data_IF_129331701545
#
_entry.id   IF_129331701545
#
_cell.length_a   1.000
_cell.length_b   1.000
_cell.length_c   1.000
_cell.angle_alpha   90.00
_cell.angle_beta   90.00
_cell.angle_gamma   90.00
#
_symmetry.space_group_name_H-M   'P 1'
#
loop_
_entity.id
_entity.type
_entity.pdbx_description
1 polymer ?
#
# COMPACT_ATOMS: atom_id res chain seq x y z
N UNK A 1 76.85 34.12 31.13
CA UNK A 1 76.79 35.69 30.76
C UNK A 1 75.39 36.02 30.99
N UNK A 2 74.66 36.33 31.92
CA UNK A 2 73.34 37.24 32.49
C UNK A 2 72.19 37.81 31.56
N UNK A 3 71.04 36.73 31.30
CA UNK A 3 70.27 38.20 31.58
C UNK A 3 68.67 37.39 32.55
N UNK A 4 68.46 38.31 33.20
CA UNK A 4 66.97 37.92 34.27
C UNK A 4 65.88 38.81 33.81
N UNK A 5 64.90 37.82 34.11
CA UNK A 5 63.34 38.82 34.49
C UNK A 5 62.44 39.19 32.61
N UNK A 6 61.24 38.32 33.32
CA UNK A 6 60.04 39.02 32.79
C UNK A 6 58.92 38.05 33.46
N UNK A 7 58.32 38.95 34.15
CA UNK A 7 57.32 38.83 35.06
C UNK A 7 55.85 38.37 34.40
N UNK A 8 55.09 37.17 34.36
CA UNK A 8 54.19 36.97 33.58
C UNK A 8 52.84 37.36 34.79
N UNK A 9 52.12 38.09 34.56
CA UNK A 9 50.72 38.38 35.66
C UNK A 9 50.18 37.85 35.04
N UNK A 10 49.16 36.79 35.77
CA UNK A 10 48.26 35.96 35.54
C UNK A 10 46.89 36.73 35.53
N UNK A 11 46.04 36.69 34.77
CA UNK A 11 44.62 37.57 34.42
C UNK A 11 44.21 36.25 34.90
N UNK A 12 43.21 35.74 35.44
CA UNK A 12 42.20 35.10 35.55
C UNK A 12 41.04 35.48 35.10
N UNK A 13 40.78 35.11 33.72
CA UNK A 13 38.99 35.10 32.94
C UNK A 13 38.49 34.32 33.67
N UNK A 14 37.34 34.95 34.55
CA UNK A 14 36.21 33.87 34.31
C UNK A 14 35.27 33.87 33.81
N UNK A 15 35.39 32.39 32.78
CA UNK A 15 34.45 32.62 31.51
C UNK A 15 33.22 31.95 32.18
N UNK A 16 32.06 32.67 31.68
CA UNK A 16 30.90 32.07 31.85
C UNK A 16 30.98 31.04 31.19
N UNK A 17 30.82 30.05 31.22
CA UNK A 17 29.99 28.96 30.73
C UNK A 17 28.36 29.32 30.59
N UNK A 18 27.97 29.89 29.23
CA UNK A 18 26.25 29.76 29.48
C UNK A 18 26.18 28.36 28.84
N UNK A 19 25.73 27.46 29.37
CA UNK A 19 25.27 26.23 28.75
C UNK A 19 24.23 26.73 28.40
N UNK A 20 23.94 27.11 26.64
CA UNK A 20 22.80 26.78 26.34
C UNK A 20 22.05 25.35 25.75
N UNK A 21 21.16 25.16 26.96
CA UNK A 21 20.15 23.97 26.31
C UNK A 21 19.92 24.03 25.33
N UNK A 22 20.40 23.50 24.30
CA UNK A 22 19.72 23.38 22.38
C UNK A 22 18.60 22.11 23.09
N UNK A 23 17.92 22.18 23.39
CA UNK A 23 16.90 21.61 23.46
C UNK A 23 16.88 20.38 22.14
N UNK A 24 17.70 19.53 21.87
CA UNK A 24 17.66 18.60 20.80
C UNK A 24 16.03 17.99 20.61
N UNK A 25 15.64 18.39 19.75
CA UNK A 25 14.28 17.78 19.58
C UNK A 25 15.00 16.57 19.28
N UNK A 26 13.77 15.66 19.69
CA UNK A 26 14.22 13.82 19.14
C UNK A 26 13.42 13.92 17.69
N UNK A 27 14.18 14.25 16.69
CA UNK A 27 13.86 13.67 15.53
C UNK A 27 13.32 12.62 15.28
N UNK A 28 12.14 12.88 14.77
CA UNK A 28 11.32 11.51 13.99
C UNK A 28 12.20 10.70 13.29
N UNK A 29 12.02 9.49 13.27
CA UNK A 29 12.96 8.43 12.48
C UNK A 29 12.26 7.55 11.40
N UNK A 30 12.70 7.10 10.34
CA UNK A 30 11.95 5.86 9.37
C UNK A 30 13.21 4.82 9.85
N UNK A 31 12.34 3.36 10.29
CA UNK A 31 12.79 2.43 10.85
C UNK A 31 12.65 1.45 10.15
N UNK A 32 13.37 0.11 9.72
CA UNK A 32 13.13 -0.93 8.94
C UNK A 32 12.48 -1.79 9.72
N UNK A 33 11.47 -2.80 9.68
CA UNK A 33 11.14 -4.00 10.37
C UNK A 33 12.43 -4.62 10.51
N UNK A 34 12.50 -5.19 9.87
CA UNK A 34 13.46 -6.25 9.18
C UNK A 34 14.77 -5.87 10.01
N UNK A 35 14.87 -4.62 10.03
CA UNK A 35 16.73 -4.37 10.29
C UNK A 35 16.63 -4.22 11.89
N UNK A 36 15.59 -4.58 12.76
CA UNK A 36 15.14 -4.17 13.80
C UNK A 36 15.88 -5.59 15.04
N UNK A 37 16.40 -5.70 16.42
CA UNK A 37 16.47 -6.63 17.26
C UNK A 37 15.38 -6.13 18.13
N UNK A 38 15.22 -7.61 19.05
CA UNK A 38 14.63 -7.36 20.19
C UNK A 38 14.69 -5.91 21.01
N UNK A 39 16.16 -5.69 21.38
CA UNK A 39 16.43 -4.51 21.85
C UNK A 39 15.74 -3.18 21.96
N UNK A 40 15.77 -3.45 19.95
CA UNK A 40 15.08 -2.06 19.33
C UNK A 40 13.61 -2.06 19.24
N UNK A 41 13.24 -2.88 19.17
CA UNK A 41 11.71 -3.28 19.51
C UNK A 41 11.26 -3.22 20.68
N UNK A 42 11.84 -3.37 22.00
CA UNK A 42 11.44 -3.10 22.97
C UNK A 42 11.69 -1.54 23.94
N UNK A 43 12.87 -0.99 22.95
CA UNK A 43 12.52 0.24 23.01
C UNK A 43 12.01 1.29 22.39
N UNK A 44 10.93 0.92 21.53
CA UNK A 44 9.94 1.87 20.98
C UNK A 44 8.84 2.37 21.60
N UNK A 45 8.33 3.41 21.48
CA UNK A 45 6.89 4.38 22.30
C UNK A 45 6.12 3.79 21.23
N UNK A 46 5.14 2.58 21.84
CA UNK A 46 4.17 2.61 20.97
C UNK A 46 2.96 3.31 20.62
N UNK A 47 2.80 4.65 21.02
CA UNK A 47 2.16 5.83 21.12
C UNK A 47 2.21 6.37 19.98
N UNK A 48 4.05 6.40 19.70
CA UNK A 48 4.12 7.09 19.00
C UNK A 48 4.85 6.74 17.62
N UNK A 49 5.30 5.36 17.58
CA UNK A 49 5.14 4.26 16.66
C UNK A 49 3.99 3.96 15.61
N UNK A 50 3.99 4.57 14.51
CA UNK A 50 3.50 3.71 13.50
C UNK A 50 3.85 2.99 12.35
N UNK A 51 3.54 1.73 12.51
CA UNK A 51 3.76 0.68 11.59
C UNK A 51 2.98 1.38 10.36
N UNK A 52 3.95 0.85 9.17
CA UNK A 52 2.98 1.18 7.66
C UNK A 52 3.28 -0.07 6.86
N UNK A 53 2.67 -0.76 6.32
CA UNK A 53 2.58 -1.86 5.76
C UNK A 53 2.45 -1.91 4.08
N UNK A 54 2.95 -1.51 3.54
CA UNK A 54 3.07 -1.90 1.91
C UNK A 54 3.28 -3.08 1.64
N UNK A 55 2.11 -2.75 0.17
CA UNK A 55 2.06 -4.49 -0.33
C UNK A 55 1.52 -3.54 -1.69
N UNK A 56 0.76 -4.81 -2.03
CA UNK A 56 -0.12 -4.94 -3.20
C UNK A 56 -0.62 -6.41 -3.93
N UNK A 57 -0.44 -6.42 -5.07
CA UNK A 57 -0.47 -7.78 -5.47
C UNK A 57 0.41 -8.04 -7.00
N UNK A 58 0.91 -9.45 -7.12
CA UNK A 58 1.15 -9.39 -8.58
C UNK A 58 -0.04 -9.88 -9.32
N UNK A 59 -0.56 -9.20 -10.23
CA UNK A 59 -1.30 -9.31 -11.15
C UNK A 59 -0.59 -9.08 -12.79
N UNK A 60 -0.95 -9.27 -13.47
CA UNK A 60 -1.11 -9.05 -14.81
C UNK A 60 -1.32 -7.48 -15.09
N UNK A 61 -0.53 -7.19 -15.75
CA UNK A 61 -0.65 -5.68 -16.63
C UNK A 61 -0.46 -5.43 -17.59
N UNK A 62 -0.64 -6.58 -18.65
CA UNK A 62 -0.39 -6.47 -20.34
C UNK A 62 1.03 -6.64 -20.57
N UNK A 63 1.13 -6.60 -21.96
CA UNK A 63 2.38 -6.76 -22.19
C UNK A 63 3.19 -5.82 -22.25
N UNK A 64 3.41 -4.44 -21.35
CA UNK A 64 3.66 -3.15 -21.24
C UNK A 64 3.81 -2.85 -19.77
N UNK A 65 3.35 -3.47 -18.59
CA UNK A 65 3.69 -3.50 -17.07
C UNK A 65 4.23 -4.08 -16.80
N UNK A 66 5.36 -3.84 -15.32
CA UNK A 66 5.33 -5.20 -14.86
C UNK A 66 4.17 -5.74 -13.92
N UNK A 67 4.33 -6.97 -13.47
CA UNK A 67 3.03 -7.55 -12.56
C UNK A 67 3.06 -7.02 -11.56
N UNK A 68 4.07 -6.06 -10.97
CA UNK A 68 4.24 -5.67 -9.43
C UNK A 68 3.76 -4.32 -9.61
N UNK A 69 2.72 -3.97 -10.82
CA UNK A 69 2.56 -2.41 -10.71
C UNK A 69 2.44 -1.84 -9.80
N UNK A 70 0.69 -2.26 -8.98
CA UNK A 70 0.84 -2.14 -7.86
C UNK A 70 1.65 -1.74 -6.73
N UNK A 71 2.30 -2.94 -6.39
CA UNK A 71 3.41 -3.09 -5.51
C UNK A 71 4.72 -1.87 -5.31
N UNK A 72 4.85 -1.45 -6.83
CA UNK A 72 6.05 -0.35 -6.76
C UNK A 72 5.12 1.01 -6.50
N UNK A 73 3.75 1.36 -6.95
CA UNK A 73 3.10 2.37 -6.42
C UNK A 73 2.71 2.65 -4.45
N UNK A 74 2.53 1.24 -4.22
CA UNK A 74 2.10 1.31 -2.93
C UNK A 74 3.48 1.29 -1.85
N UNK A 75 4.92 0.82 -2.52
CA UNK A 75 6.02 0.64 -1.73
C UNK A 75 6.46 2.02 -2.09
N UNK A 76 6.43 2.78 -2.95
CA UNK A 76 7.27 4.33 -2.99
C UNK A 76 5.95 5.12 -2.00
N UNK A 77 4.76 5.08 -1.65
CA UNK A 77 3.63 5.91 -0.91
C UNK A 77 3.87 5.54 0.07
N UNK A 78 4.28 4.03 0.57
CA UNK A 78 4.60 3.70 1.78
C UNK A 78 6.19 4.53 2.81
N UNK A 79 7.14 4.72 1.40
CA UNK A 79 8.06 5.13 1.70
C UNK A 79 7.91 6.61 2.53
N UNK A 80 6.92 7.57 1.19
CA UNK A 80 6.78 9.10 1.28
C UNK A 80 5.50 9.11 2.45
N UNK A 81 5.08 8.25 3.16
CA UNK A 81 4.55 8.44 4.34
C UNK A 81 5.35 8.21 5.48
N UNK A 82 6.40 7.01 5.39
CA UNK A 82 7.16 6.60 6.53
C UNK A 82 7.74 8.41 6.66
N UNK A 83 8.16 8.32 5.45
CA UNK A 83 8.97 10.45 5.80
C UNK A 83 8.10 10.92 6.12
N UNK A 84 7.22 11.09 5.95
CA UNK A 84 5.79 12.68 6.31
C UNK A 84 5.86 12.56 7.71
N UNK A 85 5.46 10.92 8.10
CA UNK A 85 5.57 10.48 10.13
C UNK A 85 6.50 11.16 11.03
N UNK A 86 8.11 10.59 10.14
CA UNK A 86 9.52 11.21 10.65
C UNK A 86 9.32 12.67 10.96
N UNK A 87 8.80 13.30 10.22
CA UNK A 87 8.91 14.87 10.38
C UNK A 87 8.15 15.67 11.56
N UNK A 88 7.38 14.55 12.34
CA UNK A 88 6.58 14.55 13.59
C UNK A 88 7.58 14.24 14.88
N UNK A 89 7.84 15.45 15.21
CA UNK A 89 8.86 15.30 16.69
C UNK A 89 8.60 14.33 17.25
N UNK A 90 9.35 13.22 17.91
CA UNK A 90 9.32 12.27 18.44
C UNK A 90 8.45 11.02 17.79
N UNK A 91 8.11 11.07 16.63
CA UNK A 91 7.17 9.96 16.25
C UNK A 91 8.24 9.07 15.37
N UNK A 92 8.09 7.84 14.99
CA UNK A 92 9.10 6.93 14.11
C UNK A 92 8.15 6.04 13.39
N UNK A 93 8.54 5.79 12.27
CA UNK A 93 7.70 5.09 11.41
C UNK A 93 8.47 4.00 11.38
N UNK A 94 8.09 2.40 11.33
CA UNK A 94 8.80 1.27 11.52
C UNK A 94 7.86 0.54 10.07
N UNK A 95 8.57 0.30 8.83
CA UNK A 95 8.23 0.07 7.31
C UNK A 95 8.61 -1.29 7.65
N UNK A 96 7.22 -2.16 7.51
CA UNK A 96 7.34 -3.67 7.11
C UNK A 96 8.26 -4.10 5.66
N UNK A 97 8.74 -4.74 5.37
CA UNK A 97 8.84 -5.81 3.98
C UNK A 97 7.42 -5.86 3.62
N UNK A 98 7.64 -5.06 2.19
CA UNK A 98 6.23 -5.50 1.17
C UNK A 98 5.78 -6.82 1.22
N UNK A 99 4.26 -6.91 1.21
CA UNK A 99 3.80 -7.94 1.15
C UNK A 99 3.18 -8.26 -0.43
N UNK A 100 3.21 -8.59 -1.20
CA UNK A 100 3.06 -9.26 -2.39
C UNK A 100 1.74 -9.73 -2.92
N UNK A 101 1.16 -10.03 -1.71
CA UNK A 101 -0.11 -11.29 -1.97
C UNK A 101 -1.54 -10.82 -1.73
N UNK A 102 -2.55 -10.22 -2.68
CA UNK A 102 -3.56 -9.62 -3.09
C UNK A 102 -4.36 -10.43 -3.69
N UNK A 103 -6.02 -10.28 -3.22
CA UNK A 103 -7.22 -10.91 -3.59
C UNK A 103 -7.75 -10.08 -4.95
N UNK A 104 -8.54 -10.92 -5.91
CA UNK A 104 -9.03 -10.70 -7.21
C UNK A 104 -8.03 -10.10 -8.39
N UNK A 105 -8.23 -10.46 -9.68
CA UNK A 105 -7.44 -9.80 -10.20
C UNK A 105 -8.59 -9.58 -11.68
N UNK A 106 -7.96 -8.58 -12.44
CA UNK A 106 -8.51 -7.77 -13.60
C UNK A 106 -8.85 -9.16 -14.57
N UNK A 107 -8.34 -10.25 -14.47
CA UNK A 107 -8.75 -11.16 -15.84
C UNK A 107 -9.88 -11.76 -15.22
N UNK A 108 -9.94 -11.88 -13.88
CA UNK A 108 -11.19 -12.55 -13.33
C UNK A 108 -12.31 -11.84 -13.50
N UNK A 109 -12.49 -10.55 -13.46
CA UNK A 109 -13.65 -9.90 -14.46
C UNK A 109 -14.35 -10.79 -16.23
N UNK A 110 -13.13 -10.75 -16.74
CA UNK A 110 -13.04 -11.86 -18.18
C UNK A 110 -13.37 -13.37 -17.70
N UNK A 111 -13.68 -13.55 -16.11
CA UNK A 111 -13.88 -15.00 -16.56
C UNK A 111 -12.83 -15.91 -16.47
N UNK A 112 -11.17 -15.09 -16.54
CA UNK A 112 -10.19 -16.15 -16.78
C UNK A 112 -9.06 -15.87 -15.93
N UNK A 113 -9.52 -16.90 -14.92
CA UNK A 113 -8.47 -17.86 -13.84
C UNK A 113 -7.19 -18.16 -14.41
N UNK A 114 -6.25 -17.72 -14.13
CA UNK A 114 -4.31 -17.92 -13.60
C UNK A 114 -4.41 -17.67 -15.61
N UNK A 115 -4.43 -16.08 -15.32
CA UNK A 115 -3.65 -15.85 -16.27
C UNK A 115 -2.60 -15.34 -16.22
N UNK A 116 -1.72 -14.86 -17.17
CA UNK A 116 -0.28 -15.41 -17.05
C UNK A 116 0.51 -13.85 -16.24
N UNK A 117 1.09 -13.79 -15.46
CA UNK A 117 1.42 -12.86 -14.43
C UNK A 117 0.79 -12.65 -12.95
N UNK A 118 -0.71 -13.67 -12.93
CA UNK A 118 -1.31 -13.34 -12.23
C UNK A 118 -0.93 -14.38 -10.57
N UNK A 119 -0.76 -13.87 -9.91
CA UNK A 119 0.09 -14.52 -8.29
C UNK A 119 -1.02 -14.14 -7.55
N UNK A 120 -2.51 -14.34 -7.16
CA UNK A 120 -3.53 -14.14 -6.40
C UNK A 120 -3.61 -14.85 -5.04
N UNK A 121 -4.06 -14.99 -4.00
CA UNK A 121 -4.63 -15.50 -3.10
C UNK A 121 -5.80 -15.63 -2.95
N UNK A 122 -6.68 -16.37 -2.21
CA UNK A 122 -8.26 -16.54 -2.34
C UNK A 122 -8.34 -14.89 -0.92
N UNK A 123 -9.71 -14.34 -1.17
CA UNK A 123 -9.51 -13.12 -0.21
C UNK A 123 -9.89 -13.30 1.54
N UNK A 124 -9.94 -14.72 1.30
CA UNK A 124 -10.34 -15.20 2.72
C UNK A 124 -9.01 -15.47 3.52
N UNK A 125 -8.02 -15.53 3.09
CA UNK A 125 -6.37 -16.09 3.14
C UNK A 125 -5.80 -14.66 3.56
N UNK A 126 -6.11 -13.78 2.42
CA UNK A 126 -5.79 -12.20 2.86
C UNK A 126 -6.10 -11.78 3.65
N UNK A 127 -7.66 -11.53 4.32
CA UNK A 127 -7.92 -11.61 5.36
C UNK A 127 -7.12 -12.02 7.03
N UNK A 128 -7.01 -13.28 6.13
CA UNK A 128 -6.53 -13.79 7.47
C UNK A 128 -4.99 -13.63 7.47
N UNK A 129 -3.73 -13.63 6.75
CA UNK A 129 -2.58 -12.35 6.65
C UNK A 129 -3.17 -11.55 7.77
N UNK A 130 -3.84 -10.58 7.24
CA UNK A 130 -3.52 -9.62 7.65
C UNK A 130 -4.11 -8.88 9.20
N UNK A 131 -5.24 -10.30 9.32
CA UNK A 131 -5.76 -10.62 11.27
C UNK A 131 -4.76 -10.75 11.52
N UNK A 132 -4.18 -11.89 11.31
CA UNK A 132 -2.50 -12.69 12.00
C UNK A 132 -2.00 -11.65 12.45
N UNK A 133 -1.36 -10.77 11.38
CA UNK A 133 -0.11 -9.30 11.38
C UNK A 133 -0.81 -8.41 12.45
N UNK A 134 -2.28 -8.06 12.69
CA UNK A 134 -2.80 -7.41 13.14
C UNK A 134 -2.68 -7.81 14.99
N UNK A 135 -2.74 -8.94 15.36
CA UNK A 135 -2.54 -9.79 16.04
C UNK A 135 -1.73 -9.58 16.96
N UNK A 136 -0.32 -9.82 15.73
CA UNK A 136 0.99 -9.66 16.67
C UNK A 136 1.57 -8.04 16.87
N UNK A 137 1.19 -7.40 16.28
CA UNK A 137 1.39 -5.91 16.59
C UNK A 137 0.53 -5.37 17.66
N UNK A 138 -0.67 -5.82 17.60
CA UNK A 138 -1.51 -5.36 18.75
C UNK A 138 -1.27 -6.05 20.24
N UNK A 139 -1.08 -7.38 20.16
CA UNK A 139 0.04 -7.71 21.30
C UNK A 139 1.01 -7.44 21.97
N UNK A 140 1.67 -6.77 20.67
CA UNK A 140 3.17 -5.94 21.34
C UNK A 140 3.07 -4.49 21.74
N UNK A 141 1.42 -4.08 21.50
CA UNK A 141 1.18 -2.76 21.85
C UNK A 141 0.91 -1.71 20.96
N UNK A 142 0.93 -2.19 19.32
CA UNK A 142 1.32 -0.73 18.73
C UNK A 142 -0.24 -0.84 18.35
N UNK A 143 -0.37 0.81 18.71
CA UNK A 143 -1.89 1.25 18.03
C UNK A 143 -2.15 1.86 16.88
N UNK A 144 -0.94 2.28 15.66
CA UNK A 144 -1.36 2.82 14.60
C UNK A 144 -0.81 1.79 13.39
N UNK A 145 -1.46 1.67 12.74
CA UNK A 145 -0.77 0.56 11.52
C UNK A 145 -1.69 0.85 10.08
N UNK A 146 -0.72 1.89 9.71
CA UNK A 146 -1.30 1.90 7.94
C UNK A 146 -0.89 1.24 7.13
N UNK A 147 -1.70 0.25 6.28
CA UNK A 147 -1.83 -0.42 5.12
C UNK A 147 -2.03 0.31 4.20
N UNK A 148 -0.83 0.25 3.38
CA UNK A 148 -0.56 0.91 1.88
C UNK A 148 -1.01 -0.02 1.10
N UNK A 149 -1.70 -1.21 1.06
CA UNK A 149 -1.61 -2.36 0.16
C UNK A 149 -2.99 -2.06 -1.06
N UNK A 150 -2.51 -1.04 -2.22
CA UNK A 150 -3.63 -0.70 -3.14
C UNK A 150 -3.56 -1.47 -4.33
N UNK A 151 -5.18 -1.71 -4.45
CA UNK A 151 -5.41 -2.82 -5.48
C UNK A 151 -6.81 -2.64 -5.55
N UNK A 152 -7.51 -2.55 -7.08
CA UNK A 152 -8.87 -1.83 -7.47
C UNK A 152 -9.61 -3.32 -6.91
N UNK A 153 -9.67 -4.18 -6.95
CA UNK A 153 -11.01 -5.30 -6.48
C UNK A 153 -11.41 -4.70 -4.71
N UNK A 154 -12.74 -4.73 -5.21
CA UNK A 154 -13.94 -4.57 -3.92
C UNK A 154 -13.64 -5.87 -2.84
N UNK A 155 -13.51 -6.76 -3.11
CA UNK A 155 -13.22 -7.84 -2.31
C UNK A 155 -11.68 -7.71 -1.12
N UNK A 156 -10.57 -7.19 -2.30
CA UNK A 156 -9.40 -7.09 -1.83
C UNK A 156 -9.61 -6.40 -0.38
N UNK A 157 -10.30 -5.25 -1.19
CA UNK A 157 -10.33 -3.87 0.41
C UNK A 157 -11.31 -4.49 1.21
N UNK A 158 -12.29 -4.79 1.09
CA UNK A 158 -13.24 -5.49 2.07
C UNK A 158 -12.20 -6.32 3.02
N UNK A 159 -11.52 -7.18 2.74
CA UNK A 159 -10.65 -8.16 4.03
C UNK A 159 -9.78 -7.38 4.54
N UNK A 160 -9.26 -6.41 3.94
CA UNK A 160 -8.53 -5.26 4.45
C UNK A 160 -9.29 -4.58 5.50
N UNK A 161 -10.30 -3.94 5.35
CA UNK A 161 -11.24 -3.39 6.21
C UNK A 161 -11.87 -3.85 7.44
N UNK A 162 -12.14 -5.55 7.58
CA UNK A 162 -12.42 -6.60 8.15
C UNK A 162 -11.56 -6.66 8.80
N UNK A 163 -10.12 -6.71 8.97
CA UNK A 163 -9.12 -7.05 9.73
C UNK A 163 -8.84 -5.76 10.37
N UNK A 164 -8.71 -4.69 9.70
CA UNK A 164 -8.69 -3.54 10.70
C UNK A 164 -10.02 -3.11 11.86
N UNK A 165 -11.00 -3.41 11.27
CA UNK A 165 -11.94 -3.71 12.44
C UNK A 165 -12.06 -4.77 13.07
N UNK A 166 -11.26 -5.87 12.97
CA UNK A 166 -10.70 -6.70 14.00
C UNK A 166 -9.80 -6.37 15.09
N UNK A 167 -8.98 -5.13 14.83
CA UNK A 167 -7.94 -4.74 15.02
C UNK A 167 -8.30 -3.95 16.03
N UNK A 168 -9.08 -3.33 15.72
CA UNK A 168 -9.86 -2.19 16.60
C UNK A 168 -10.90 -2.50 17.56
N UNK A 169 -11.22 -3.50 17.17
CA UNK A 169 -12.46 -4.44 18.63
C UNK A 169 -11.61 -5.12 19.88
N UNK A 170 -10.07 -5.85 19.20
CA UNK A 170 -9.74 -6.48 20.33
C UNK A 170 -8.54 -5.53 20.67
N UNK A 171 -8.38 -4.58 19.84
CA UNK A 171 -6.48 -3.87 20.48
C UNK A 171 -7.20 -2.23 20.72
N UNK A 172 -7.81 -2.00 20.45
CA UNK A 172 -8.47 -0.72 20.68
C UNK A 172 -7.74 0.35 19.61
N UNK A 173 -6.49 0.27 18.72
CA UNK A 173 -5.75 0.66 18.16
C UNK A 173 -6.28 0.95 16.95
N UNK A 174 -6.06 1.45 15.80
CA UNK A 174 -6.01 1.90 14.24
C UNK A 174 -5.47 1.75 13.39
N UNK A 175 -5.93 -0.15 12.33
CA UNK A 175 -5.54 -0.58 11.79
C UNK A 175 -6.17 -0.08 10.35
N UNK A 176 -5.59 0.88 9.12
CA UNK A 176 -6.14 1.24 8.29
C UNK A 176 -5.85 0.95 7.10
N UNK A 177 -7.07 0.62 6.08
CA UNK A 177 -6.42 0.93 5.00
C UNK A 177 -6.87 2.07 4.53
N UNK A 178 -5.40 2.49 4.00
CA UNK A 178 -5.62 3.37 3.13
C UNK A 178 -5.58 3.37 1.86
N UNK A 179 -5.38 2.60 0.49
CA UNK A 179 -5.91 2.37 -0.64
C UNK A 179 -7.73 2.67 -0.32
N UNK A 180 -8.45 1.72 0.12
CA UNK A 180 -10.01 2.08 0.21
C UNK A 180 -9.95 3.51 0.55
N UNK A 181 -9.47 4.17 1.38
CA UNK A 181 -10.20 5.47 1.72
C UNK A 181 -9.79 6.65 0.32
N UNK A 182 -8.55 6.47 0.07
CA UNK A 182 -8.54 7.24 -1.32
C UNK A 182 -8.92 6.55 -2.07
N UNK A 183 -9.48 5.92 -2.34
CA UNK A 183 -10.46 5.13 -3.75
C UNK A 183 -12.07 5.46 -3.12
N UNK A 184 -12.31 5.59 -2.35
CA UNK A 184 -13.81 6.38 -2.06
C UNK A 184 -13.97 8.46 -1.81
N UNK A 185 -12.62 8.74 -2.12
CA UNK A 185 -12.60 10.04 -2.53
C UNK A 185 -12.78 10.88 -3.55
N UNK A 186 -13.45 11.96 -4.05
CA UNK A 186 -13.46 12.18 -5.53
C UNK A 186 -12.32 12.87 -5.36
N UNK A 187 -11.35 12.26 -6.18
CA UNK A 187 -10.18 12.77 -6.40
C UNK A 187 -10.37 13.27 -8.56
N UNK A 188 -9.23 14.36 -8.66
CA UNK A 188 -9.71 15.35 -9.54
C UNK A 188 -8.91 13.69 -10.76
N UNK A 189 -9.67 13.86 -11.47
CA UNK A 189 -9.03 13.39 -13.29
C UNK A 189 -8.73 14.22 -13.82
N UNK A 190 -6.81 14.26 -14.03
CA UNK A 190 -6.40 14.71 -14.73
C UNK A 190 -6.20 14.44 -16.55
N UNK A 191 -6.97 13.52 -16.70
CA UNK A 191 -7.20 13.58 -17.91
C UNK A 191 -8.04 14.09 -18.93
N UNK A 192 -7.53 14.62 -20.22
CA UNK A 192 -8.82 15.78 -20.80
C UNK A 192 -9.75 14.64 -21.30
N UNK A 193 -11.17 15.56 -21.67
CA UNK A 193 -12.45 15.05 -22.11
C UNK A 193 -11.68 13.84 -23.18
N UNK A 194 -11.09 13.96 -24.31
CA UNK A 194 -10.79 13.52 -25.20
C UNK A 194 -9.93 12.41 -24.42
N UNK A 195 -9.05 12.21 -24.41
CA UNK A 195 -8.67 11.19 -23.19
C UNK A 195 -9.27 10.28 -22.48
N UNK A 196 -10.12 10.67 -21.72
CA UNK A 196 -11.31 10.65 -20.64
C UNK A 196 -11.99 9.38 -21.70
N UNK A 197 -12.56 9.90 -23.19
CA UNK A 197 -13.69 9.22 -23.74
C UNK A 197 -12.98 7.95 -24.72
N UNK A 198 -11.23 8.12 -24.91
CA UNK A 198 -10.39 6.79 -25.88
C UNK A 198 -9.82 6.02 -24.23
N UNK A 199 -9.82 6.28 -22.88
CA UNK A 199 -9.40 5.29 -22.06
C UNK A 199 -10.64 4.85 -21.43
N UNK A 200 -11.65 5.24 -21.21
CA UNK A 200 -12.75 5.09 -20.59
C UNK A 200 -12.78 4.97 -18.86
N UNK A 201 -12.93 4.01 -18.27
CA UNK A 201 -12.96 3.78 -17.08
C UNK A 201 -12.17 3.85 -16.17
N UNK A 202 -10.97 3.75 -15.34
CA UNK A 202 -9.93 4.16 -14.88
C UNK A 202 -9.66 2.67 -14.20
N UNK A 203 -10.01 1.62 -14.72
CA UNK A 203 -9.50 0.11 -14.13
C UNK A 203 -8.29 -0.04 -14.35
N UNK A 204 -8.23 -1.21 -14.80
CA UNK A 204 -6.74 -2.12 -14.58
C UNK A 204 -5.58 -1.76 -15.95
N UNK A 205 -4.51 -1.26 -15.35
CA UNK A 205 -3.18 -1.39 -16.81
C UNK A 205 -3.67 -0.51 -17.79
N UNK A 206 -4.59 0.96 -17.18
CA UNK A 206 -4.83 2.21 -18.13
C UNK A 206 -3.91 3.18 -18.36
N UNK A 207 -4.54 4.03 -19.04
CA UNK A 207 -3.14 5.50 -19.25
C UNK A 207 -2.87 5.59 -17.76
N UNK A 208 -3.71 5.73 -16.93
CA UNK A 208 -3.40 5.85 -15.50
C UNK A 208 -2.35 5.54 -15.01
N UNK A 209 -2.67 4.17 -14.07
CA UNK A 209 -1.52 3.25 -14.21
C UNK A 209 0.12 3.13 -14.45
N UNK A 210 -0.40 3.19 -16.56
CA UNK A 210 1.34 3.45 -17.09
C UNK A 210 1.68 4.62 -16.94
N UNK A 211 0.99 5.77 -16.59
CA UNK A 211 1.94 7.06 -16.86
C UNK A 211 2.29 7.11 -14.87
N UNK A 212 1.85 6.01 -14.07
CA UNK A 212 2.31 6.18 -12.19
C UNK A 212 3.56 5.24 -12.96
N UNK A 213 3.80 4.43 -13.28
CA UNK A 213 5.11 3.28 -13.16
C UNK A 213 5.83 4.53 -14.71
N UNK A 214 5.55 5.09 -15.67
CA UNK A 214 6.63 5.94 -16.05
C UNK A 214 7.19 7.27 -15.42
N UNK A 215 6.08 7.48 -14.12
CA UNK A 215 6.66 8.72 -13.18
C UNK A 215 8.35 8.04 -12.29
N UNK A 216 7.49 6.69 -12.03
CA UNK A 216 8.07 6.03 -10.89
C UNK A 216 9.17 5.22 -11.11
N UNK A 217 9.32 4.43 -12.38
CA UNK A 217 10.40 3.14 -13.00
C UNK A 217 10.04 3.28 -13.80
N UNK A 218 10.46 4.09 -15.16
CA UNK A 218 10.27 4.23 -16.22
C UNK A 218 11.22 2.87 -16.99
N UNK A 219 11.92 2.53 -16.70
CA UNK A 219 12.94 1.76 -17.18
C UNK A 219 12.32 -0.04 -17.21
N UNK A 220 10.66 -0.12 -16.32
CA UNK A 220 10.18 -1.27 -16.49
C UNK A 220 9.16 -1.36 -17.22
N UNK A 221 8.60 -0.01 -17.77
CA UNK A 221 7.56 0.38 -18.62
C UNK A 221 8.04 -0.16 -20.27
N UNK A 222 7.50 -1.40 -21.02
CA UNK A 222 8.22 -1.35 -22.59
C UNK A 222 7.47 -0.57 -23.34
N UNK A 223 8.61 0.32 -24.16
CA UNK A 223 8.72 1.47 -24.97
C UNK A 223 7.41 1.28 -26.00
N UNK A 224 6.91 -0.04 -26.20
CA UNK A 224 5.45 -0.78 -27.26
C UNK A 224 4.55 -0.31 -26.55
N UNK A 225 4.14 0.53 -25.14
CA UNK A 225 2.82 0.90 -24.87
C UNK A 225 2.31 1.74 -25.81
N UNK A 226 2.84 3.01 -26.72
CA UNK A 226 2.96 3.37 -27.45
C UNK A 226 1.99 3.00 -28.46
N UNK A 227 2.24 1.63 -28.75
CA UNK A 227 1.27 1.24 -29.95
C UNK A 227 -0.22 0.19 -29.67
N UNK A 228 -0.50 0.44 -27.99
CA UNK A 228 -1.26 0.04 -27.82
C UNK A 228 -2.43 0.18 -27.86
N UNK A 229 -3.16 -0.77 -28.38
CA UNK A 229 -4.71 -0.51 -29.27
C UNK A 229 -5.92 0.24 -27.59
N UNK A 230 -6.23 1.02 -27.90
CA UNK A 230 -7.87 1.20 -27.01
C UNK A 230 -8.48 -0.17 -26.33
N UNK A 231 -8.55 -0.61 -25.62
CA UNK A 231 -9.74 -1.93 -24.95
C UNK A 231 -10.42 -1.27 -24.07
N UNK A 232 -11.32 -0.17 -24.09
CA UNK A 232 -12.03 0.76 -23.45
C UNK A 232 -13.34 0.11 -23.04
N UNK A 233 -14.09 0.36 -22.34
CA UNK A 233 -15.24 0.30 -22.03
C UNK A 233 -15.97 1.24 -20.82
N UNK A 234 -17.27 1.55 -21.00
CA UNK A 234 -17.85 2.68 -20.35
C UNK A 234 -18.64 1.92 -18.81
N UNK A 235 -18.81 0.56 -18.73
CA UNK A 235 -19.18 -0.09 -17.06
C UNK A 235 -18.84 -1.72 -17.04
N UNK A 236 -18.57 -2.05 -16.48
CA UNK A 236 -17.96 -3.28 -15.63
C UNK A 236 -18.08 -4.55 -16.97
N UNK A 237 -19.56 -3.94 -17.50
CA UNK A 237 -19.98 -5.49 -17.91
C UNK A 237 -19.23 -5.46 -19.62
N UNK A 238 -19.01 -3.68 -19.73
CA UNK A 238 -18.82 -3.81 -21.46
C UNK A 238 -17.45 -4.10 -20.93
N UNK A 239 -16.30 -4.45 -19.80
CA UNK A 239 -14.87 -4.68 -19.86
C UNK A 239 -14.95 -6.23 -20.17
N UNK A 240 -15.84 -6.65 -19.04
CA UNK A 240 -15.76 -8.01 -18.60
C UNK A 240 -16.14 -8.66 -20.19
N UNK A 241 -16.71 -8.31 -21.26
CA UNK A 241 -17.08 -8.51 -22.51
C UNK A 241 -15.65 -8.22 -23.12
N UNK A 242 -14.46 -7.15 -22.81
CA UNK A 242 -13.45 -7.18 -23.45
C UNK A 242 -12.62 -8.23 -23.19
N UNK A 243 -12.79 -8.03 -21.82
CA UNK A 243 -11.50 -9.16 -20.96
C UNK A 243 -11.86 -10.29 -21.15
N UNK A 244 -13.32 -11.11 -21.26
CA UNK A 244 -13.52 -12.11 -22.38
C UNK A 244 -13.25 -12.44 -23.33
N UNK A 245 -12.49 -11.98 -24.23
CA UNK A 245 -11.88 -12.19 -25.61
C UNK A 245 -10.65 -12.66 -25.57
N UNK A 246 -10.80 -13.83 -26.15
CA UNK A 246 -9.43 -15.09 -26.21
C UNK A 246 -7.88 -14.39 -26.41
N UNK A 247 -7.57 -13.07 -27.22
CA UNK A 247 -7.23 -12.22 -27.48
C UNK A 247 -6.80 -10.74 -26.64
N UNK A 248 -7.99 -11.10 -25.79
CA UNK A 248 -7.22 -10.16 -24.29
C UNK A 248 -5.77 -9.83 -23.90
N UNK A 249 -5.28 -9.15 -24.09
CA UNK A 249 -3.94 -8.81 -23.58
C UNK A 249 -3.68 -8.23 -22.79
N UNK A 250 -4.61 -8.55 -21.62
CA UNK A 250 -4.42 -8.30 -19.80
C UNK A 250 -4.38 -6.30 -19.45
N UNK A 251 -4.49 -5.64 -20.30
CA UNK A 251 -5.39 -4.44 -19.61
C UNK A 251 -6.13 -3.69 -20.53
N UNK A 252 -7.11 -2.71 -19.77
CA UNK A 252 -8.17 -1.93 -20.22
C UNK A 252 -7.49 -0.58 -20.38
N UNK A 253 -8.56 0.38 -21.27
CA UNK A 253 -8.23 1.37 -21.65
C UNK A 253 -7.56 1.77 -22.78
N UNK A 254 -6.66 3.12 -23.06
CA UNK A 254 -5.56 3.51 -23.56
C UNK A 254 -3.85 3.86 -23.54
N UNK A 255 -3.17 2.73 -22.89
CA UNK A 255 -2.07 2.83 -22.10
C UNK A 255 -1.08 3.56 -23.28
N UNK A 256 -1.51 3.28 -24.97
CA UNK A 256 -0.33 4.29 -25.66
C UNK A 256 -0.61 6.00 -25.44
N UNK A 257 -1.40 6.43 -24.74
CA UNK A 257 -2.03 8.07 -24.10
C UNK A 257 -1.01 8.39 -22.86
N UNK A 258 -0.54 7.67 -22.15
CA UNK A 258 0.41 7.55 -20.91
C UNK A 258 1.63 8.82 -21.17
N UNK A 259 1.50 9.62 -20.13
CA UNK A 259 2.89 10.42 -19.93
C UNK A 259 3.18 10.16 -18.57
N UNK A 260 4.51 10.57 -18.61
CA UNK A 260 4.97 10.57 -16.82
C UNK A 260 4.50 11.98 -16.49
N UNK A 261 4.06 13.27 -16.96
CA UNK A 261 3.70 14.04 -16.54
C UNK A 261 2.12 14.12 -15.34
N UNK A 262 1.64 13.25 -16.35
CA UNK A 262 0.24 12.71 -15.72
C UNK A 262 0.30 11.94 -14.40
N UNK A 263 1.33 10.98 -14.49
CA UNK A 263 1.63 10.13 -13.51
C UNK A 263 2.42 10.68 -12.02
N UNK A 264 3.15 11.86 -12.54
CA UNK A 264 3.47 12.71 -11.78
C UNK A 264 2.21 13.41 -10.66
N UNK A 265 2.18 13.92 -11.65
CA UNK A 265 0.36 14.73 -11.26
C UNK A 265 -0.54 13.79 -10.22
N UNK A 266 -0.86 12.97 -10.78
CA UNK A 266 -1.97 11.61 -10.04
C UNK A 266 -1.42 11.64 -8.69
N UNK A 267 0.43 10.80 -9.01
CA UNK A 267 0.84 10.38 -8.10
C UNK A 267 1.06 11.21 -6.76
N UNK A 268 1.17 13.01 -6.89
CA UNK A 268 1.23 14.17 -5.86
C UNK A 268 0.09 14.68 -5.39
N UNK A 269 -1.09 14.60 -5.96
CA UNK A 269 -2.24 14.35 -5.11
C UNK A 269 -2.94 13.00 -4.14
N UNK A 270 -2.55 11.95 -4.52
CA UNK A 270 -2.30 10.97 -3.92
C UNK A 270 -1.82 10.62 -2.45
N UNK A 271 -0.49 11.23 -2.54
CA UNK A 271 0.46 11.59 -1.65
C UNK A 271 -0.37 12.46 -0.80
N UNK A 272 -0.95 13.73 -1.26
CA UNK A 272 -1.41 14.79 -0.85
C UNK A 272 -2.89 14.38 0.39
N UNK A 273 -3.19 13.59 -0.61
CA UNK A 273 -4.73 13.10 0.02
C UNK A 273 -4.29 11.82 1.65
N UNK A 274 -3.66 10.99 0.89
CA UNK A 274 -2.79 10.39 1.97
C UNK A 274 -2.11 11.00 3.49
N UNK A 275 -1.37 11.90 3.04
CA UNK A 275 -1.23 12.84 4.43
C UNK A 275 -2.24 13.43 4.95
N UNK A 276 -3.72 13.63 4.34
CA UNK A 276 -4.51 14.31 4.96
C UNK A 276 -5.16 13.30 6.13
N UNK A 277 -5.38 11.99 5.66
CA UNK A 277 -5.56 10.77 6.21
C UNK A 277 -4.56 10.64 6.84
N UNK A 278 -3.65 10.53 7.08
CA UNK A 278 -2.43 9.96 8.38
C UNK A 278 -2.54 11.14 9.06
N UNK A 279 -2.76 12.49 8.91
CA UNK A 279 -3.06 13.30 10.33
C UNK A 279 -4.85 12.97 11.03
N UNK A 280 -5.62 12.85 9.90
CA UNK A 280 -6.62 12.36 10.78
C UNK A 280 -6.98 11.60 11.79
N UNK A 281 -6.24 10.42 11.22
CA UNK A 281 -6.17 8.92 11.83
C UNK A 281 -5.34 9.28 13.37
N UNK A 282 -3.85 9.85 13.15
CA UNK A 282 -3.35 10.35 14.24
C UNK A 282 -3.81 11.21 15.27
N UNK A 283 -4.76 11.94 14.76
CA UNK A 283 -5.60 12.62 15.45
C UNK A 283 -6.53 12.16 16.37
N UNK A 284 -6.49 10.57 16.46
CA UNK A 284 -7.47 10.05 16.95
C UNK A 284 -8.84 10.17 16.14
N UNK A 285 -8.96 10.69 14.95
CA UNK A 285 -10.30 9.98 14.13
C UNK A 285 -10.57 8.70 14.21
N UNK A 286 -11.67 8.13 14.59
CA UNK A 286 -11.83 6.45 14.10
C UNK A 286 -12.17 6.45 12.70
N UNK A 287 -11.25 5.74 12.32
CA UNK A 287 -11.37 4.90 11.18
C UNK A 287 -12.80 4.74 10.04
N UNK A 288 -13.38 3.80 11.39
CA UNK A 288 -14.68 3.46 10.88
C UNK A 288 -15.26 4.50 10.71
N UNK A 289 -15.27 5.96 10.85
CA UNK A 289 -16.28 7.07 10.33
C UNK A 289 -15.49 7.52 9.35
N UNK A 290 -14.77 6.75 8.48
CA UNK A 290 -13.85 7.46 7.17
C UNK A 290 -14.60 6.90 5.96
N UNK A 291 -14.65 7.78 4.89
CA UNK A 291 -15.30 7.07 3.14
C UNK A 291 -14.42 5.50 3.55
N UNK A 292 -15.09 4.45 2.72
CA UNK A 292 -14.32 3.57 2.65
C UNK A 292 -14.77 2.90 1.26
N UNK A 293 -13.63 2.66 0.56
CA UNK A 293 -14.26 1.72 -0.89
C UNK A 293 -14.93 0.16 -0.81
N UNK A 294 -15.22 -0.57 0.28
CA UNK A 294 -15.54 -1.83 0.68
C UNK A 294 -17.17 -1.04 0.44
N UNK A 295 -17.20 0.05 1.05
CA UNK A 295 -18.70 0.43 1.09
C UNK A 295 -19.56 1.00 0.31
N UNK A 296 -18.50 1.05 -1.14
CA UNK A 296 -19.05 2.13 -1.88
C UNK A 296 -19.72 0.25 -2.98
N UNK A 297 -19.51 -0.82 -2.65
CA UNK A 297 -19.44 -1.45 -3.39
C UNK A 297 -20.31 -2.55 -3.11
N UNK A 298 -21.71 -2.66 -3.49
CA UNK A 298 -22.42 -3.75 -2.82
C UNK A 298 -22.31 -5.56 -3.24
N UNK A 299 -23.06 -6.27 -3.17
CA UNK A 299 -22.27 -7.74 -4.04
C UNK A 299 -22.77 -7.64 -5.28
N UNK A 300 -21.08 -7.77 -5.82
CA UNK A 300 -20.70 -7.88 -7.72
C UNK A 300 -21.05 -9.01 -8.44
N UNK A 301 -22.43 -9.15 -9.67
CA UNK A 301 -22.65 -10.16 -9.89
C UNK A 301 -21.66 -10.77 -10.84
N UNK A 302 -20.69 -9.89 -11.10
CA UNK A 302 -19.31 -10.69 -11.78
C UNK A 302 -18.27 -11.43 -10.74
N UNK A 303 -18.81 -11.39 -9.91
CA UNK A 303 -17.87 -12.18 -8.02
C UNK A 303 -18.37 -13.42 -8.29
N UNK A 304 -19.60 -13.97 -8.73
CA UNK A 304 -20.19 -15.34 -9.08
C UNK A 304 -19.04 -16.56 -9.16
N UNK A 305 -18.30 -16.03 -10.10
CA UNK A 305 -17.85 -17.37 -11.08
C UNK A 305 -16.26 -17.34 -9.88
N UNK A 306 -15.72 -16.46 -9.57
CA UNK A 306 -14.52 -16.22 -8.73
C UNK A 306 -14.54 -16.54 -7.44
N UNK A 307 -15.83 -16.03 -6.49
CA UNK A 307 -16.50 -16.69 -5.29
C UNK A 307 -16.67 -19.12 -5.29
N UNK A 308 -17.38 -19.20 -6.93
CA UNK A 308 -17.30 -20.53 -6.72
C UNK A 308 -15.98 -21.04 -7.25
N UNK A 309 -14.96 -20.52 -7.49
CA UNK A 309 -13.18 -20.95 -8.12
C UNK A 309 -12.64 -21.13 -6.26
N UNK A 310 -13.07 -19.96 -5.55
CA UNK A 310 -12.35 -19.72 -4.14
C UNK A 310 -13.23 -20.92 -3.48
N UNK A 311 -14.45 -21.39 -2.99
CA UNK A 311 -14.62 -22.24 -2.67
C UNK A 311 -14.08 -23.99 -2.85
N UNK A 312 -14.10 -24.21 -4.41
CA UNK A 312 -13.99 -25.26 -5.00
C UNK A 312 -12.13 -25.49 -4.62
N UNK A 313 -11.15 -24.62 -4.68
CA UNK A 313 -10.30 -24.59 -4.53
C UNK A 313 -9.72 -24.40 -2.80
N UNK A 314 -10.67 -24.04 -1.99
CA UNK A 314 -10.59 -24.47 -1.05
C UNK A 314 -11.27 -26.20 -0.10
N UNK A 315 -11.71 -26.45 -1.09
CA UNK A 315 -12.16 -28.02 -0.72
C UNK A 315 -11.10 -28.87 -1.16
N UNK A 316 -10.25 -28.35 -2.44
CA UNK A 316 -9.45 -29.91 -2.79
C UNK A 316 -8.17 -29.50 -2.28
N UNK A 317 -8.11 -28.15 -1.35
CA UNK A 317 -6.56 -27.65 -0.57
C UNK A 317 -6.87 -29.23 1.09
N UNK A 318 -8.43 -29.21 1.14
CA UNK A 318 -8.92 -29.55 2.55
C UNK A 318 -8.84 -31.07 2.22
N UNK A 319 -9.16 -31.61 1.18
CA UNK A 319 -9.42 -32.55 1.17
C UNK A 319 -7.91 -33.46 0.66
N UNK A 320 -7.27 -32.75 0.17
CA UNK A 320 -5.58 -33.00 0.00
C UNK A 320 -4.91 -33.56 1.37
N UNK A 321 -5.02 -32.27 2.25
CA UNK A 321 -4.84 -32.35 3.27
C UNK A 321 -5.71 -33.56 4.13
N UNK A 322 -6.20 -33.69 4.08
CA UNK A 322 -7.21 -34.63 4.90
C UNK A 322 -6.34 -36.56 4.31
N UNK A 323 -6.02 -36.21 2.81
CA UNK A 323 -5.70 -37.72 2.40
C UNK A 323 -4.37 -37.93 2.56
N UNK A 324 -3.27 -36.64 2.61
CA UNK A 324 -2.10 -37.07 2.20
C UNK A 324 -1.19 -36.69 3.50
N UNK A 325 -1.56 -35.70 4.57
CA UNK A 325 -1.11 -34.99 5.77
C UNK A 325 -1.68 -36.15 6.48
N UNK A 326 -0.89 -37.29 7.53
CA UNK A 326 -0.95 -37.66 8.29
C UNK A 326 -1.95 -37.38 9.63
N UNK A 327 -2.47 -37.74 10.51
CA UNK A 327 -3.47 -37.20 11.45
C UNK A 327 -2.57 -37.17 12.82
N UNK A 328 -1.20 -35.67 12.94
CA UNK A 328 -0.54 -35.74 14.34
C UNK A 328 -1.61 -36.08 14.76
N UNK A 329 -0.95 -36.86 16.29
CA UNK A 329 -1.54 -37.14 17.78
C UNK A 329 -2.17 -35.81 18.16
N UNK A 330 -2.88 -35.37 18.71
CA UNK A 330 -3.60 -34.62 19.31
C UNK A 330 -2.76 -34.41 20.91
N UNK A 331 -1.91 -32.78 20.69
CA UNK A 331 -0.85 -32.78 21.85
C UNK A 331 -1.75 -32.84 22.84
#
# INVERSE_FOLDING_TARGET
MWNPNLLVRHCAVFGFFICTFTGSGVRGQVLRFADLNTRDFAALDRDKTVVVVPGGILEEHGPYLPAGSDGIFNNRLAEDLAAEIARRPGWKALVLPMIPLGAGSASEIGKRFAFPGDCTVRPITLRAIFMDLGDQLGKQGFRWVIVVHGHGDPKHNLMLDEAGDYFHDIYGGEMVNLFGYLWAMDLKDFRTAEERMQDGQPEHATMNETSWILALRPELVSPDYKTAKPKSGKSIQELAEVASQKDWPGYFGAPALATKQLGEQSYAQWLERSKDFLRKVLAGENYRNLPRYSALYGDDPGDEGAAKLNERLAQEHEEWLKKTVPKRPAH
#
